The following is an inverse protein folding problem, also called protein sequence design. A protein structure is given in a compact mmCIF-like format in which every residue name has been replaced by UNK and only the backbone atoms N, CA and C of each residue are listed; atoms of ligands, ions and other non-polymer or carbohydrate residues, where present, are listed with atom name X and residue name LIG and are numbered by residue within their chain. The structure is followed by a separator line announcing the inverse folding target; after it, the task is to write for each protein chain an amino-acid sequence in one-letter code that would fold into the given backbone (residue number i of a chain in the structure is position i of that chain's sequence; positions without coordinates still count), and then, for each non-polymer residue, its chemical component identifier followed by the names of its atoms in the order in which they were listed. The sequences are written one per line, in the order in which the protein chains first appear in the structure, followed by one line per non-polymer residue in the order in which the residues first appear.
data_IF_786819510236
#
_entry.id   IF_786819510236
#
_cell.length_a   1.000
_cell.length_b   1.000
_cell.length_c   1.000
_cell.angle_alpha   90.00
_cell.angle_beta   90.00
_cell.angle_gamma   90.00
#
_symmetry.space_group_name_H-M   'P 1'
#
loop_
_entity.id
_entity.type
_entity.pdbx_description
1 polymer ?
#
# COMPACT_ATOMS: atom_id res chain seq x y z
N UNK A 1 -19.33 7.91 3.94
CA UNK A 1 -19.92 7.85 2.60
C UNK A 1 -18.57 7.02 2.06
N UNK A 2 -18.47 6.18 1.16
CA UNK A 2 -17.14 5.38 0.14
C UNK A 2 -17.39 6.55 -1.36
N UNK A 3 -16.31 6.52 -1.30
CA UNK A 3 -16.12 7.30 -2.81
C UNK A 3 -14.95 6.79 -3.76
N UNK A 4 -15.34 7.38 -5.05
CA UNK A 4 -13.91 6.17 -6.12
C UNK A 4 -12.60 7.04 -5.70
N UNK A 5 -11.53 6.24 -5.78
CA UNK A 5 -10.19 6.84 -5.85
C UNK A 5 -9.84 7.71 -6.83
N UNK A 6 -9.67 8.94 -6.93
CA UNK A 6 -8.98 9.54 -7.86
C UNK A 6 -7.24 9.06 -8.32
N UNK A 7 -7.08 9.22 -10.14
CA UNK A 7 -5.93 8.44 -10.23
C UNK A 7 -4.89 9.04 -9.50
N UNK A 8 -4.92 10.36 -8.99
CA UNK A 8 -4.11 11.27 -8.20
C UNK A 8 -3.41 11.15 -7.05
N UNK A 9 -4.51 10.29 -6.34
CA UNK A 9 -4.10 9.89 -4.65
C UNK A 9 -4.03 8.21 -4.71
N UNK A 10 -4.46 7.74 -6.01
CA UNK A 10 -3.90 6.18 -5.75
C UNK A 10 -2.20 5.72 -6.75
N UNK A 11 -1.87 5.28 -6.02
CA UNK A 11 -0.25 5.17 -6.66
C UNK A 11 0.01 3.18 -6.57
N UNK A 12 -0.50 3.03 -7.88
CA UNK A 12 -0.42 1.29 -7.69
C UNK A 12 0.73 1.16 -9.07
N UNK A 13 1.28 -0.43 -8.37
CA UNK A 13 2.36 -0.41 -8.80
C UNK A 13 2.79 -1.99 -8.78
N UNK A 14 3.27 -2.97 -9.78
CA UNK A 14 3.26 -4.07 -9.48
C UNK A 14 5.18 -4.30 -9.81
N UNK A 15 5.76 -4.64 -8.51
CA UNK A 15 7.60 -4.85 -8.45
C UNK A 15 7.62 -5.69 -8.90
N UNK A 16 9.14 -4.74 -9.65
CA UNK A 16 9.83 -5.82 -10.79
C UNK A 16 10.72 -6.56 -9.95
N UNK A 17 11.18 -8.07 -10.52
CA UNK A 17 12.55 -8.66 -10.29
C UNK A 17 12.18 -9.32 -8.68
N UNK A 18 13.11 -8.48 -8.06
CA UNK A 18 12.51 -9.66 -6.45
C UNK A 18 11.90 -8.94 -5.72
N UNK A 19 11.39 -7.75 -6.33
CA UNK A 19 9.66 -6.77 -5.58
C UNK A 19 10.80 -6.64 -4.59
N UNK A 20 9.89 -6.32 -3.15
CA UNK A 20 10.46 -5.63 -1.98
C UNK A 20 11.86 -6.14 -1.05
N UNK A 21 12.43 -7.14 -1.76
CA UNK A 21 13.83 -7.73 -1.16
C UNK A 21 14.94 -7.00 -2.03
N UNK A 22 14.77 -5.90 -3.02
CA UNK A 22 15.89 -5.41 -3.74
C UNK A 22 15.61 -4.02 -3.05
N UNK A 23 16.73 -3.66 -2.62
CA UNK A 23 16.92 -2.43 -2.06
C UNK A 23 17.21 -1.21 -2.43
N UNK A 24 17.43 -1.15 -4.48
CA UNK A 24 16.83 -0.36 -4.91
C UNK A 24 15.63 -0.30 -5.52
N UNK A 25 14.52 -1.01 -5.33
CA UNK A 25 13.46 -0.79 -6.00
C UNK A 25 12.67 -0.07 -4.55
N UNK A 26 13.18 -0.53 -3.40
CA UNK A 26 12.33 0.24 -2.41
C UNK A 26 12.63 2.05 -1.95
N UNK A 27 14.22 2.08 -2.92
CA UNK A 27 14.90 3.21 -2.78
C UNK A 27 13.78 4.02 -3.91
N UNK A 28 13.71 3.33 -4.96
CA UNK A 28 12.59 4.38 -6.13
C UNK A 28 11.47 4.35 -5.39
N UNK A 29 10.67 3.61 -4.55
CA UNK A 29 9.53 3.53 -4.55
C UNK A 29 9.75 4.61 -3.54
N UNK A 30 10.28 4.82 -2.50
CA UNK A 30 10.55 5.85 -1.19
C UNK A 30 10.56 7.28 -1.89
N UNK A 31 11.54 7.52 -3.81
CA UNK A 31 11.83 8.28 -3.76
C UNK A 31 9.89 8.71 -4.76
N UNK A 32 9.47 7.81 -5.15
CA UNK A 32 8.00 8.19 -5.76
C UNK A 32 6.91 8.48 -4.35
N UNK A 33 6.86 8.53 -3.39
CA UNK A 33 6.31 8.92 -2.84
C UNK A 33 6.68 9.56 -2.02
N UNK A 34 7.64 10.32 -1.50
CA UNK A 34 8.15 11.53 -1.89
C UNK A 34 7.39 12.65 -2.58
N UNK A 35 7.67 12.29 -3.67
CA UNK A 35 8.01 13.00 -4.72
C UNK A 35 6.06 13.43 -4.88
N UNK A 36 5.46 12.14 -4.83
CA UNK A 36 3.99 12.49 -5.59
C UNK A 36 3.15 12.77 -4.09
N UNK A 37 3.75 12.19 -2.57
CA UNK A 37 2.71 12.43 -2.10
C UNK A 37 1.26 11.29 -2.26
N UNK A 38 1.50 10.37 -2.32
CA UNK A 38 -0.17 9.84 -2.82
C UNK A 38 -0.61 9.18 -1.54
N UNK A 39 -1.85 9.68 -1.53
CA UNK A 39 -2.78 9.07 -0.38
C UNK A 39 -2.91 7.73 0.00
N UNK A 40 -2.71 7.37 -1.34
CA UNK A 40 -2.89 5.31 -1.15
C UNK A 40 -1.81 4.71 -1.88
N UNK A 41 -1.33 3.48 -1.94
CA UNK A 41 0.07 2.83 -2.29
C UNK A 41 -0.41 1.48 -2.64
N UNK A 42 -0.55 0.99 -3.57
CA UNK A 42 -0.97 -0.37 -3.68
C UNK A 42 0.41 -1.07 -4.32
N UNK A 43 0.58 -2.32 -3.95
CA UNK A 43 2.03 -3.10 -4.26
C UNK A 43 1.51 -4.09 -4.64
N UNK A 44 1.58 -4.68 -5.89
CA UNK A 44 1.79 -6.38 -5.64
C UNK A 44 3.09 -7.15 -6.16
N UNK A 45 3.69 -8.33 -6.06
CA UNK A 45 4.41 -8.63 -6.00
C UNK A 45 5.78 -8.31 -5.00
N UNK A 46 5.33 -8.13 -3.79
CA UNK A 46 5.71 -7.80 -3.23
C UNK A 46 7.37 -8.89 -2.51
N UNK A 47 7.06 -9.94 -2.84
CA UNK A 47 8.05 -10.76 -2.32
C UNK A 47 8.41 -10.46 -0.77
N UNK A 48 7.81 -10.34 0.27
CA UNK A 48 8.24 -10.23 1.14
C UNK A 48 6.95 -10.69 2.42
N UNK A 49 7.84 -10.80 3.49
CA UNK A 49 6.34 -11.06 4.56
C UNK A 49 5.82 -9.86 5.04
N UNK A 50 4.45 -9.73 5.48
CA UNK A 50 4.38 -9.37 6.66
C UNK A 50 4.86 -8.19 7.75
N UNK A 51 5.54 -9.00 7.97
CA UNK A 51 6.29 -7.90 8.87
C UNK A 51 6.95 -7.19 8.42
N UNK A 52 7.64 -7.91 6.95
CA UNK A 52 8.52 -6.71 6.33
C UNK A 52 7.90 -5.57 5.81
N UNK A 53 7.01 -5.57 5.40
CA UNK A 53 6.21 -4.69 4.83
C UNK A 53 5.70 -3.27 5.84
N UNK A 54 5.42 -3.83 7.41
CA UNK A 54 5.89 -3.39 8.26
C UNK A 54 6.58 -2.32 8.19
N UNK A 55 8.03 -2.72 8.29
CA UNK A 55 8.94 -1.79 8.26
C UNK A 55 9.26 -0.87 7.02
N UNK A 56 8.41 -1.46 5.93
CA UNK A 56 8.57 -0.84 4.80
C UNK A 56 7.67 0.54 4.89
N UNK A 57 6.39 0.32 5.08
CA UNK A 57 5.58 1.57 5.88
C UNK A 57 6.54 2.67 6.55
N UNK A 58 7.27 2.07 7.91
CA UNK A 58 7.80 3.54 8.14
C UNK A 58 8.83 3.83 7.40
N UNK A 59 9.11 2.85 6.47
CA UNK A 59 10.36 4.30 5.89
C UNK A 59 9.48 5.07 4.40
N UNK A 60 8.21 4.32 4.20
CA UNK A 60 7.40 5.35 3.37
C UNK A 60 6.65 6.26 4.03
N UNK A 61 6.83 6.58 5.13
CA UNK A 61 5.73 7.29 6.12
C UNK A 61 4.52 7.63 5.84
N UNK A 62 3.43 6.11 5.65
CA UNK A 62 2.27 6.13 5.86
C UNK A 62 2.14 5.73 7.00
N UNK A 63 0.80 5.56 7.41
CA UNK A 63 0.46 5.25 8.43
C UNK A 63 -0.27 4.09 8.66
N UNK A 64 -0.91 3.43 7.94
CA UNK A 64 -1.75 2.13 7.38
C UNK A 64 -0.81 1.16 6.35
N UNK A 65 -1.55 -0.17 7.08
CA UNK A 65 -0.98 -1.05 5.72
C UNK A 65 -1.83 -1.64 5.86
N UNK A 66 -2.18 -2.49 4.87
CA UNK A 66 -2.48 -4.03 5.20
C UNK A 66 -1.33 -4.86 4.08
N UNK A 67 -1.23 -5.74 4.26
CA UNK A 67 -0.11 -7.27 3.32
C UNK A 67 -1.17 -8.33 3.53
N UNK A 68 -0.42 -9.16 1.98
CA UNK A 68 -0.58 -10.45 2.01
C UNK A 68 0.70 -10.82 1.79
N UNK A 69 1.43 -12.27 2.66
CA UNK A 69 2.59 -12.57 2.39
C UNK A 69 2.92 -13.45 1.60
N UNK A 70 3.54 -12.92 0.79
CA UNK A 70 4.33 -13.98 -0.59
C UNK A 70 4.24 -15.27 -0.17
N UNK A 71 3.68 -16.33 -1.39
CA UNK A 71 4.17 -17.54 -1.26
C UNK A 71 5.45 -18.27 -1.81
N UNK A 72 6.08 -18.37 -1.24
CA UNK A 72 7.49 -19.23 -1.81
C UNK A 72 8.23 -17.40 -1.91
N UNK A 73 8.86 -17.60 -3.64
CA UNK A 73 9.37 -16.61 -4.02
C UNK A 73 8.22 -15.72 -5.01
N UNK A 74 7.83 -16.08 -5.05
CA UNK A 74 6.15 -15.21 -5.65
C UNK A 74 5.44 -14.39 -4.85
N UNK A 75 4.57 -13.07 -5.19
CA UNK A 75 3.06 -12.94 -5.02
C UNK A 75 3.66 -12.00 -3.57
N UNK A 76 2.58 -11.44 -2.97
CA UNK A 76 2.74 -10.34 -1.77
C UNK A 76 1.66 -9.31 -2.35
N UNK A 77 1.16 -8.68 -1.67
CA UNK A 77 0.47 -8.08 -1.52
C UNK A 77 0.59 -6.91 -0.73
N UNK A 78 0.27 -5.39 -1.05
CA UNK A 78 0.61 -4.14 0.27
C UNK A 78 -0.48 -3.60 -0.17
N UNK A 79 -0.86 -2.31 0.82
CA UNK A 79 -1.57 -1.16 1.06
C UNK A 79 -1.43 -0.84 1.70
N UNK A 80 -1.04 0.82 1.54
CA UNK A 80 -0.52 1.85 2.22
C UNK A 80 -1.47 2.63 2.27
N UNK A 81 -2.00 3.84 3.50
CA UNK A 81 -2.69 4.79 3.31
C UNK A 81 -2.02 5.93 4.19
N UNK A 82 -2.11 6.96 3.77
CA UNK A 82 -2.09 8.12 5.01
C UNK A 82 -3.16 8.40 5.77
N UNK A 83 -2.70 8.93 7.03
CA UNK A 83 -3.72 9.50 8.00
C UNK A 83 -4.37 10.00 8.09
N UNK A 84 -4.94 10.22 6.70
CA UNK A 84 -6.02 11.05 6.62
C UNK A 84 -7.13 10.42 5.80
N UNK A 85 -6.55 8.88 5.83
CA UNK A 85 -7.37 8.02 4.87
C UNK A 85 -7.93 7.00 5.48
N UNK A 86 -9.26 7.06 5.91
CA UNK A 86 -9.75 5.76 6.43
C UNK A 86 -10.33 4.86 5.38
N UNK A 87 -9.81 3.45 5.46
CA UNK A 87 -10.03 2.55 5.16
C UNK A 87 -10.82 1.26 5.92
N UNK A 88 -11.37 0.71 5.57
CA UNK A 88 -12.34 -0.33 5.84
C UNK A 88 -11.99 -1.88 5.02
N UNK A 89 -11.92 -2.73 4.96
CA UNK A 89 -10.99 -4.06 4.81
C UNK A 89 -12.39 -4.57 4.43
N UNK A 90 -12.85 -4.87 3.59
CA UNK A 90 -14.41 -5.75 2.75
C UNK A 90 -13.62 -7.07 2.54
N UNK A 91 -12.78 -7.28 2.04
CA UNK A 91 -12.06 -8.82 1.30
C UNK A 91 -10.91 -8.90 1.21
N UNK A 92 -10.47 -10.16 1.75
CA UNK A 92 -8.67 -10.54 1.19
C UNK A 92 -8.51 -11.40 0.86
N UNK A 93 -7.65 -11.71 -0.15
CA UNK A 93 -7.32 -12.87 -0.50
C UNK A 93 -5.99 -12.74 -1.21
N UNK A 94 -4.74 -14.12 -1.45
CA UNK A 94 -3.61 -13.85 -2.15
C UNK A 94 -3.91 -12.97 -3.47
N UNK A 95 -5.09 -12.24 -3.81
CA UNK A 95 -4.73 -12.28 -5.22
C UNK A 95 -5.47 -10.84 -5.28
N UNK A 96 -5.85 -10.15 -4.09
CA UNK A 96 -6.47 -8.32 -3.79
C UNK A 96 -6.63 -8.36 -2.58
N UNK A 97 -6.81 -7.07 -2.44
CA UNK A 97 -7.39 -6.19 -1.48
C UNK A 97 -8.49 -5.20 -1.96
N UNK A 98 -9.85 -5.95 -1.26
CA UNK A 98 -10.72 -5.13 -1.38
C UNK A 98 -11.13 -3.89 -0.40
N UNK A 99 -11.24 -2.56 -0.10
CA UNK A 99 -11.32 -1.95 0.52
C UNK A 99 -12.47 -1.02 0.18
N UNK A 100 -13.30 -0.58 1.55
CA UNK A 100 -13.56 0.65 0.86
C UNK A 100 -12.84 2.28 1.48
N UNK A 101 -12.97 3.52 1.15
CA UNK A 101 -11.96 4.18 1.44
C UNK A 101 -12.88 5.40 2.30
N UNK A 102 -12.86 6.17 2.59
CA UNK A 102 -12.79 7.49 2.90
C UNK A 102 -11.82 8.61 3.46
N UNK A 103 -12.31 9.55 2.71
CA UNK A 103 -11.32 10.56 2.76
C UNK A 103 -12.04 11.63 3.81
N UNK A 104 -11.41 11.48 4.94
CA UNK A 104 -12.58 12.15 6.06
C UNK A 104 -11.60 13.18 6.64
N UNK A 105 -10.88 14.13 6.46
CA UNK A 105 -9.46 14.91 7.07
C UNK A 105 -9.95 15.37 8.51
N UNK A 106 -11.29 15.25 8.93
CA UNK A 106 -11.11 15.08 10.51
C UNK A 106 -11.47 14.27 10.77
N UNK A 107 -11.52 12.66 10.43
CA UNK A 107 -11.65 11.28 11.07
C UNK A 107 -13.58 11.11 11.29
N UNK A 108 -13.74 12.56 10.94
CA UNK A 108 -15.52 12.54 11.59
C UNK A 108 -15.93 11.03 10.52
N UNK A 109 -17.05 10.80 11.00
CA UNK A 109 -18.02 9.78 10.43
C UNK A 109 -19.15 10.06 9.37
N UNK A 110 -19.56 9.61 8.57
CA UNK A 110 -20.15 9.55 7.66
C UNK A 110 -21.93 9.96 8.19
#
# INVERSE_FOLDING_TARGET
MVRPIRSNELFSLELPGEGARNPRTVRELDGFVRRYNPKLVFLSETMISESRVKNLRWRLGLKGCLAIDSRGKRGGLALFWDENIHVNLLSINDRYIDVSICDCPNGAPW
#
